data_IF_857146333882
#
_entry.id   IF_857146333882
#
_cell.length_a   1.000
_cell.length_b   1.000
_cell.length_c   1.000
_cell.angle_alpha   90.00
_cell.angle_beta   90.00
_cell.angle_gamma   90.00
#
_symmetry.space_group_name_H-M   'P 1'
#
loop_
_entity.id
_entity.type
_entity.pdbx_description
1 polymer ?
#
# COMPACT_ATOMS: atom_id res chain seq x y z
N UNK A 1 18.64 -26.26 99.55
CA UNK A 1 18.73 -26.30 98.05
C UNK A 1 17.59 -25.95 97.22
N UNK A 2 16.47 -26.20 97.87
CA UNK A 2 15.00 -26.14 97.27
C UNK A 2 14.71 -24.38 96.89
N UNK A 3 15.35 -23.68 98.22
CA UNK A 3 14.92 -21.81 97.98
C UNK A 3 15.45 -21.28 96.57
N UNK A 4 16.94 -21.46 96.42
CA UNK A 4 17.35 -21.21 94.98
C UNK A 4 17.12 -21.31 94.25
N UNK A 5 16.58 -23.12 93.94
CA UNK A 5 15.76 -23.61 92.54
C UNK A 5 14.56 -22.91 91.92
N UNK A 6 13.34 -22.16 92.46
CA UNK A 6 12.68 -21.67 92.77
C UNK A 6 12.64 -20.33 92.46
N UNK A 7 13.39 -19.74 93.02
CA UNK A 7 13.88 -18.60 92.36
C UNK A 7 14.58 -18.12 91.18
N UNK A 8 15.80 -19.54 91.06
CA UNK A 8 15.95 -19.23 89.85
C UNK A 8 14.82 -20.09 88.13
N UNK A 9 13.78 -20.98 88.72
CA UNK A 9 12.93 -20.92 87.70
C UNK A 9 11.74 -19.69 87.69
N UNK A 10 12.04 -19.14 88.28
CA UNK A 10 10.88 -17.38 88.19
C UNK A 10 11.77 -16.53 87.37
N UNK A 11 12.70 -16.36 87.60
CA UNK A 11 13.85 -15.79 87.00
C UNK A 11 13.68 -16.44 85.41
N UNK A 12 14.01 -17.14 84.84
CA UNK A 12 13.81 -18.17 83.81
C UNK A 12 12.59 -18.17 83.37
N UNK A 13 11.17 -18.02 83.94
CA UNK A 13 9.88 -17.78 83.95
C UNK A 13 9.41 -16.27 83.74
N UNK A 14 9.94 -15.46 83.53
CA UNK A 14 10.17 -13.70 83.70
C UNK A 14 10.95 -13.79 82.08
N UNK A 15 12.23 -14.00 82.12
CA UNK A 15 12.88 -13.94 80.89
C UNK A 15 12.37 -14.69 79.44
N UNK A 16 11.53 -15.73 79.92
CA UNK A 16 11.14 -16.32 78.88
C UNK A 16 9.39 -15.23 78.11
N UNK A 17 8.54 -15.13 79.37
CA UNK A 17 7.62 -14.14 79.89
C UNK A 17 7.98 -12.61 78.74
N UNK A 18 9.51 -12.30 78.85
CA UNK A 18 9.96 -11.21 78.31
C UNK A 18 10.35 -10.92 76.86
N UNK A 19 10.32 -12.26 76.72
CA UNK A 19 11.07 -12.51 74.55
C UNK A 19 10.07 -12.97 74.31
N UNK A 20 8.75 -13.73 75.12
CA UNK A 20 7.72 -13.80 73.84
C UNK A 20 6.56 -12.49 73.70
N UNK A 21 6.72 -11.28 74.78
CA UNK A 21 6.56 -9.74 74.50
C UNK A 21 7.46 -9.15 73.91
N UNK A 22 8.80 -9.40 74.01
CA UNK A 22 9.40 -8.73 73.00
C UNK A 22 9.12 -9.37 70.80
N UNK A 23 8.96 -10.70 70.93
CA UNK A 23 8.33 -11.14 69.56
C UNK A 23 6.89 -10.70 69.19
N UNK A 24 6.07 -10.94 70.52
CA UNK A 24 4.45 -9.57 70.07
C UNK A 24 5.00 -8.78 69.35
N UNK A 25 6.03 -7.81 69.84
CA UNK A 25 5.86 -5.94 70.03
C UNK A 25 6.34 -6.25 68.16
N UNK A 26 7.52 -7.24 67.90
CA UNK A 26 8.08 -6.99 66.78
C UNK A 26 6.94 -7.68 65.46
N UNK A 27 6.33 -8.78 65.75
CA UNK A 27 4.90 -9.32 64.75
C UNK A 27 3.81 -7.44 64.79
N UNK A 28 4.09 -7.17 65.79
CA UNK A 28 3.16 -6.21 65.84
C UNK A 28 3.79 -4.95 64.66
N UNK A 29 5.14 -4.58 64.91
CA UNK A 29 5.71 -3.87 64.24
C UNK A 29 5.95 -4.20 62.77
N UNK A 30 6.34 -5.38 62.46
CA UNK A 30 6.05 -6.05 61.42
C UNK A 30 4.73 -5.58 60.60
N UNK A 31 3.50 -6.22 61.31
CA UNK A 31 2.32 -6.46 60.17
C UNK A 31 1.92 -4.76 60.32
N UNK A 32 2.40 -3.77 60.93
CA UNK A 32 2.17 -2.09 61.07
C UNK A 32 2.58 -1.64 59.82
N UNK A 33 4.04 -2.17 59.40
CA UNK A 33 4.77 -1.38 58.42
C UNK A 33 4.68 -2.26 57.14
N UNK A 34 3.90 -3.59 56.97
CA UNK A 34 3.68 -4.01 55.69
C UNK A 34 2.23 -3.92 55.36
N UNK A 35 1.41 -3.62 56.20
CA UNK A 35 0.18 -2.77 55.58
C UNK A 35 -0.02 -1.53 55.23
N UNK A 36 1.38 -0.97 55.56
CA UNK A 36 1.14 0.65 55.13
C UNK A 36 1.96 0.79 54.12
N UNK A 37 2.82 -0.21 53.73
CA UNK A 37 3.61 -0.42 52.22
C UNK A 37 2.39 -0.94 51.23
N UNK A 38 1.59 -1.86 52.01
CA UNK A 38 0.79 -2.23 50.78
C UNK A 38 -0.42 -1.14 49.83
N UNK A 39 -0.74 -0.38 51.00
CA UNK A 39 -1.36 1.03 50.65
C UNK A 39 -0.86 1.64 49.54
N UNK A 40 0.94 2.18 50.12
CA UNK A 40 1.43 2.73 49.03
C UNK A 40 1.22 2.14 48.00
N UNK A 41 1.47 0.88 47.55
CA UNK A 41 1.73 0.48 46.48
C UNK A 41 0.43 0.37 45.75
N UNK A 42 -0.61 0.22 46.34
CA UNK A 42 -1.89 0.17 45.98
C UNK A 42 -2.31 1.62 45.13
N UNK A 43 -1.94 2.56 46.34
CA UNK A 43 -2.85 4.60 45.37
C UNK A 43 -1.44 4.40 44.20
N UNK A 44 -0.06 3.97 44.27
CA UNK A 44 0.45 4.01 43.17
C UNK A 44 0.47 3.71 41.89
N UNK A 45 -0.07 2.63 42.11
CA UNK A 45 -0.72 1.63 41.16
C UNK A 45 -2.00 2.30 40.43
N UNK A 46 -3.10 3.00 41.24
CA UNK A 46 -3.91 3.35 40.84
C UNK A 46 -3.57 4.31 39.62
N UNK A 47 -2.75 5.62 40.23
CA UNK A 47 -2.47 6.74 40.19
C UNK A 47 -1.84 6.72 38.76
N UNK A 48 -1.10 5.50 38.62
CA UNK A 48 0.25 4.94 36.86
C UNK A 48 -1.71 4.66 36.42
N UNK A 49 -2.30 4.14 36.50
CA UNK A 49 -3.51 3.24 35.64
C UNK A 49 -4.38 4.38 35.24
N UNK A 50 -4.53 5.55 36.48
CA UNK A 50 -5.75 6.67 35.83
C UNK A 50 -4.60 7.88 34.76
N UNK A 51 -3.09 7.48 34.96
CA UNK A 51 -2.65 8.02 34.22
C UNK A 51 -2.65 7.27 32.42
N UNK A 52 -2.06 6.22 32.44
CA UNK A 52 -2.59 5.49 31.03
C UNK A 52 -3.87 5.90 31.00
N UNK A 53 -4.98 5.57 31.37
CA UNK A 53 -6.03 5.66 30.93
C UNK A 53 -6.34 7.07 30.30
N UNK A 54 -5.95 8.33 31.10
CA UNK A 54 -5.36 9.71 30.29
C UNK A 54 -5.31 9.87 29.25
N UNK A 55 -4.36 9.30 29.03
CA UNK A 55 -3.33 8.50 27.87
C UNK A 55 -3.51 8.23 26.65
N UNK A 56 -4.79 7.08 27.03
CA UNK A 56 -5.18 6.17 26.04
C UNK A 56 -6.51 7.46 25.52
N UNK A 57 -7.22 7.88 26.50
CA UNK A 57 -8.14 8.75 26.03
C UNK A 57 -8.10 10.09 24.97
N UNK A 58 -6.47 10.57 25.59
CA UNK A 58 -5.90 11.82 24.74
C UNK A 58 -5.65 11.42 22.95
N UNK A 59 -5.00 10.24 23.07
CA UNK A 59 -4.40 9.74 22.07
C UNK A 59 -5.81 8.76 21.15
N UNK A 60 -6.95 8.68 21.60
CA UNK A 60 -8.11 8.36 20.87
C UNK A 60 -8.33 9.57 20.56
N UNK A 61 -8.65 10.59 21.36
CA UNK A 61 -9.22 12.08 20.78
C UNK A 61 -8.56 12.65 19.68
N UNK A 62 -7.16 12.29 20.08
CA UNK A 62 -5.98 13.16 18.80
C UNK A 62 -6.21 12.09 17.57
N UNK A 63 -6.60 10.93 17.18
CA UNK A 63 -6.60 10.24 16.65
C UNK A 63 -7.97 10.38 15.11
N UNK A 64 -9.11 10.97 16.24
CA UNK A 64 -10.49 11.43 15.89
C UNK A 64 -10.29 12.83 14.99
N UNK A 65 -9.42 13.78 16.16
CA UNK A 65 -9.34 15.13 15.60
C UNK A 65 -8.68 14.64 14.11
N UNK A 66 -7.97 13.68 13.92
CA UNK A 66 -6.62 14.10 12.71
C UNK A 66 -7.68 13.36 11.11
N UNK A 67 -8.91 12.33 11.58
CA UNK A 67 -9.57 12.04 11.09
C UNK A 67 -10.61 12.88 10.56
N UNK A 68 -11.62 13.39 11.52
CA UNK A 68 -12.25 14.48 11.40
C UNK A 68 -11.63 15.83 10.35
N UNK A 69 -10.63 15.92 10.44
CA UNK A 69 -9.72 17.09 10.05
C UNK A 69 -9.50 16.54 8.31
N UNK A 70 -8.96 15.13 8.12
CA UNK A 70 -8.60 14.55 6.89
C UNK A 70 -10.09 14.49 6.20
N UNK A 71 -11.28 14.21 6.89
CA UNK A 71 -12.57 14.42 6.01
C UNK A 71 -12.97 15.93 5.85
N UNK A 72 -12.76 16.60 6.46
CA UNK A 72 -13.15 18.07 6.37
C UNK A 72 -12.44 18.08 5.16
N UNK A 73 -11.22 18.21 5.03
CA UNK A 73 -10.36 18.42 3.86
C UNK A 73 -10.78 17.49 2.52
N UNK A 74 -11.14 16.32 2.17
CA UNK A 74 -11.50 15.41 1.08
C UNK A 74 -13.05 16.21 1.18
N UNK A 75 -13.82 16.65 1.53
CA UNK A 75 -15.45 17.39 1.48
C UNK A 75 -14.90 18.67 0.58
N UNK A 76 -14.13 19.45 1.43
CA UNK A 76 -13.62 20.85 1.06
C UNK A 76 -13.42 20.33 -0.76
N UNK A 77 -11.82 19.55 -0.97
CA UNK A 77 -11.46 19.14 -2.25
C UNK A 77 -12.65 18.77 -2.84
N UNK A 78 -13.62 17.60 -2.63
CA UNK A 78 -14.82 17.38 -3.26
C UNK A 78 -15.99 18.58 -3.73
N UNK A 79 -16.22 19.31 -2.80
CA UNK A 79 -16.94 20.42 -3.29
C UNK A 79 -16.10 21.54 -4.43
N UNK A 80 -15.21 21.83 -4.07
CA UNK A 80 -13.68 22.73 -4.88
C UNK A 80 -14.19 22.05 -6.63
N UNK A 81 -13.75 20.85 -6.65
CA UNK A 81 -14.24 19.68 -8.09
C UNK A 81 -15.45 20.06 -8.00
N UNK A 82 -16.99 19.70 -7.40
CA UNK A 82 -18.32 19.92 -7.88
C UNK A 82 -18.20 21.43 -8.66
N UNK A 83 -17.88 22.18 -7.72
CA UNK A 83 -17.68 23.51 -8.52
C UNK A 83 -17.19 23.89 -9.71
N UNK A 84 -15.50 23.28 -10.12
CA UNK A 84 -15.11 23.30 -11.26
C UNK A 84 -15.92 22.45 -12.60
N UNK A 85 -16.20 21.82 -12.37
CA UNK A 85 -17.01 20.53 -13.36
C UNK A 85 -18.72 21.13 -13.62
N UNK A 86 -19.04 22.53 -12.45
CA UNK A 86 -20.56 22.97 -12.74
C UNK A 86 -19.82 24.01 -13.92
N UNK A 87 -18.48 24.75 -13.42
CA UNK A 87 -18.11 25.63 -14.67
C UNK A 87 -18.06 25.15 -15.88
N UNK A 88 -17.51 23.62 -16.05
CA UNK A 88 -16.95 22.88 -17.20
C UNK A 88 -18.48 23.50 -18.35
N UNK A 89 -19.33 22.44 -17.40
CA UNK A 89 -20.60 22.62 -17.59
C UNK A 89 -21.41 23.80 -18.58
N UNK A 90 -20.84 25.06 -17.61
CA UNK A 90 -21.58 26.66 -18.29
C UNK A 90 -20.85 27.18 -19.60
N UNK A 91 -19.52 26.66 -20.22
CA UNK A 91 -18.42 26.72 -20.71
C UNK A 91 -19.01 25.84 -22.34
N UNK A 92 -19.35 24.60 -22.22
CA UNK A 92 -19.94 23.74 -22.96
C UNK A 92 -21.53 23.97 -23.22
N UNK A 93 -21.65 25.20 -24.51
CA UNK A 93 -22.74 25.34 -24.84
C UNK A 93 -23.65 23.90 -24.59
N UNK A 94 -24.77 23.44 -24.17
CA UNK A 94 -25.87 22.38 -25.09
C UNK A 94 -25.89 22.64 -26.40
N UNK A 95 -25.16 21.55 -26.81
CA UNK A 95 -25.08 21.60 -28.97
C UNK A 95 -24.28 19.78 -28.98
N UNK A 96 -24.34 20.38 -30.47
CA UNK A 96 -23.95 18.67 -30.71
C UNK A 96 -21.81 19.06 -30.81
N UNK A 97 -20.88 18.37 -30.69
CA UNK A 97 -19.80 18.89 -31.07
C UNK A 97 -19.19 17.92 -31.94
N UNK A 98 -19.52 16.67 -32.39
CA UNK A 98 -19.42 16.18 -33.63
C UNK A 98 -20.45 14.99 -34.36
N UNK A 99 -20.05 14.87 -35.62
CA UNK A 99 -21.45 13.40 -35.77
C UNK A 99 -20.30 12.22 -36.60
N UNK A 100 -20.62 11.70 -36.25
CA UNK A 100 -19.82 9.97 -36.50
C UNK A 100 -20.57 8.85 -37.36
N UNK A 101 -20.38 9.41 -38.75
CA UNK A 101 -21.23 8.94 -39.26
C UNK A 101 -22.76 9.30 -39.38
N UNK A 102 -23.79 8.72 -38.78
CA UNK A 102 -25.23 8.92 -38.27
C UNK A 102 -25.34 9.05 -36.51
N UNK A 103 -24.39 9.02 -36.39
CA UNK A 103 -24.11 9.04 -34.11
C UNK A 103 -23.92 10.18 -34.11
N UNK A 104 -24.87 11.33 -33.58
CA UNK A 104 -24.49 12.85 -32.78
C UNK A 104 -23.89 12.47 -31.95
N UNK A 105 -22.37 13.09 -31.38
CA UNK A 105 -21.72 13.33 -30.08
C UNK A 105 -22.31 14.58 -29.36
N UNK A 106 -22.11 14.85 -28.17
CA UNK A 106 -22.88 16.30 -27.70
C UNK A 106 -21.59 16.67 -26.85
N UNK A 107 -21.95 17.67 -26.47
CA UNK A 107 -20.56 18.72 -25.72
C UNK A 107 -21.09 18.12 -24.18
N UNK A 108 -21.99 17.75 -23.58
CA UNK A 108 -22.50 16.80 -22.76
C UNK A 108 -21.50 15.45 -22.36
N UNK A 109 -21.73 14.65 -23.89
CA UNK A 109 -20.69 13.26 -23.65
C UNK A 109 -19.37 13.74 -23.54
N UNK A 110 -18.67 15.00 -24.15
CA UNK A 110 -17.47 14.77 -23.80
C UNK A 110 -17.14 15.41 -22.45
N UNK A 111 -18.17 16.51 -21.91
CA UNK A 111 -18.23 16.41 -20.57
C UNK A 111 -18.08 15.49 -19.36
N UNK A 112 -18.97 14.26 -20.06
CA UNK A 112 -19.31 13.34 -18.74
C UNK A 112 -18.07 12.20 -19.09
N UNK A 113 -17.22 12.10 -20.38
CA UNK A 113 -15.61 11.42 -19.97
C UNK A 113 -14.43 12.47 -19.90
N UNK A 114 -14.66 13.59 -20.06
CA UNK A 114 -14.07 14.26 -19.07
C UNK A 114 -13.86 13.64 -17.19
N UNK A 115 -14.94 13.85 -17.02
CA UNK A 115 -15.42 13.59 -15.52
C UNK A 115 -15.30 11.60 -15.19
N UNK A 116 -15.73 11.08 -16.05
CA UNK A 116 -14.77 9.37 -16.38
C UNK A 116 -13.15 9.61 -15.85
N UNK A 117 -12.07 9.94 -17.01
CA UNK A 117 -11.33 10.26 -16.93
C UNK A 117 -10.58 10.74 -15.42
N UNK A 118 -11.12 11.59 -14.79
CA UNK A 118 -10.49 12.29 -13.61
C UNK A 118 -10.97 11.75 -12.59
N UNK A 119 -12.11 10.75 -12.64
CA UNK A 119 -12.31 10.01 -11.79
C UNK A 119 -11.32 8.51 -11.39
N UNK A 120 -11.40 7.72 -12.87
CA UNK A 120 -10.65 6.71 -13.18
C UNK A 120 -9.21 6.64 -13.02
N UNK A 121 -9.02 8.15 -13.27
CA UNK A 121 -7.52 8.03 -13.00
C UNK A 121 -6.74 8.99 -11.50
N UNK A 122 -7.89 9.05 -10.82
CA UNK A 122 -7.66 9.99 -9.56
C UNK A 122 -6.79 11.48 -9.77
N UNK A 123 -7.76 12.22 -11.05
CA UNK A 123 -7.47 13.19 -11.11
C UNK A 123 -7.96 14.35 -10.90
N UNK A 124 -7.27 15.78 -10.97
CA UNK A 124 -8.34 16.91 -10.33
C UNK A 124 -8.05 17.88 -11.34
N UNK A 125 -9.55 18.00 -11.87
CA UNK A 125 -9.20 19.52 -13.03
C UNK A 125 -8.44 20.51 -12.62
N UNK A 126 -7.88 21.11 -13.53
CA UNK A 126 -7.39 22.53 -13.46
C UNK A 126 -6.91 22.54 -14.73
N UNK A 127 -6.62 24.29 -14.71
CA UNK A 127 -6.60 25.32 -15.71
C UNK A 127 -5.44 24.38 -17.09
N UNK A 128 -4.25 23.88 -16.38
CA UNK A 128 -3.08 23.69 -16.72
C UNK A 128 -3.60 21.97 -17.92
N UNK A 129 -4.72 21.13 -17.25
CA UNK A 129 -4.80 19.88 -17.72
C UNK A 129 -5.63 19.84 -18.48
N UNK A 130 -6.84 21.59 -18.80
CA UNK A 130 -7.82 21.30 -19.50
C UNK A 130 -7.99 20.88 -21.19
N UNK A 131 -6.93 21.23 -21.55
CA UNK A 131 -6.72 21.27 -23.12
C UNK A 131 -6.34 19.76 -23.20
N UNK A 132 -5.48 18.68 -22.93
CA UNK A 132 -4.88 17.92 -22.69
C UNK A 132 -6.51 17.03 -22.54
N UNK A 133 -7.19 17.40 -21.37
CA UNK A 133 -8.20 16.21 -21.16
C UNK A 133 -9.36 16.36 -22.34
N UNK A 134 -9.33 17.29 -22.20
CA UNK A 134 -10.64 17.97 -23.87
C UNK A 134 -9.81 17.24 -25.02
N UNK A 135 -8.72 17.32 -25.40
CA UNK A 135 -8.30 16.05 -26.31
C UNK A 135 -8.58 14.54 -26.26
N UNK A 136 -8.06 14.14 -25.13
CA UNK A 136 -8.01 12.65 -24.56
C UNK A 136 -9.71 12.39 -24.66
N UNK A 137 -10.62 13.11 -23.98
CA UNK A 137 -12.27 13.03 -24.10
C UNK A 137 -12.64 12.95 -24.95
N UNK A 138 -12.58 13.63 -26.52
CA UNK A 138 -12.80 13.85 -27.77
C UNK A 138 -12.32 12.43 -28.50
N UNK A 139 -10.85 11.97 -28.30
CA UNK A 139 -10.82 11.44 -29.33
C UNK A 139 -11.04 9.96 -28.17
N UNK A 140 -11.45 10.15 -27.10
CA UNK A 140 -11.72 8.58 -26.18
C UNK A 140 -13.85 8.24 -26.64
N UNK A 141 -14.13 9.42 -26.64
CA UNK A 141 -15.79 9.34 -27.06
C UNK A 141 -15.82 8.99 -28.95
N UNK A 142 -15.08 9.74 -29.68
CA UNK A 142 -14.94 8.94 -30.89
C UNK A 142 -14.57 7.79 -31.22
N UNK A 143 -13.63 7.27 -30.56
CA UNK A 143 -12.86 5.63 -30.96
C UNK A 143 -14.49 5.10 -30.06
N UNK A 144 -14.59 5.01 -29.19
CA UNK A 144 -15.82 4.40 -28.83
C UNK A 144 -16.83 4.56 -29.98
N UNK A 145 -17.16 5.45 -30.74
CA UNK A 145 -18.32 5.96 -31.45
C UNK A 145 -18.20 4.63 -32.85
N UNK A 146 -16.61 5.21 -33.14
CA UNK A 146 -16.27 4.09 -34.27
C UNK A 146 -16.22 2.71 -34.03
N UNK A 147 -15.88 1.88 -33.16
CA UNK A 147 -16.00 0.91 -32.09
C UNK A 147 -17.39 0.22 -32.14
N UNK A 148 -18.74 0.89 -31.48
CA UNK A 148 -19.50 0.65 -31.54
C UNK A 148 -20.46 0.58 -33.21
N UNK A 149 -20.14 1.31 -33.81
CA UNK A 149 -20.31 1.32 -35.33
C UNK A 149 -19.85 0.22 -35.73
N UNK A 150 -18.81 -0.50 -35.86
CA UNK A 150 -18.67 -1.87 -36.38
C UNK A 150 -18.91 -3.12 -35.61
N UNK A 151 -19.07 -2.81 -34.38
CA UNK A 151 -19.44 -3.99 -33.43
C UNK A 151 -21.29 -3.89 -33.80
N UNK A 152 -22.22 -3.07 -34.18
CA UNK A 152 -23.27 -3.38 -34.73
C UNK A 152 -23.52 -3.94 -35.87
N UNK A 153 -22.69 -3.81 -36.88
CA UNK A 153 -22.93 -4.66 -37.96
C UNK A 153 -22.74 -6.28 -38.10
N UNK A 154 -21.78 -6.45 -36.67
CA UNK A 154 -22.01 -8.34 -36.51
C UNK A 154 -22.48 -8.07 -35.27
N UNK A 155 -23.40 -8.82 -35.96
CA UNK A 155 -25.25 -9.62 -34.98
C UNK A 155 -24.62 -10.53 -34.40
N UNK A 156 -23.51 -11.28 -34.37
CA UNK A 156 -22.95 -12.40 -34.27
C UNK A 156 -22.75 -12.60 -32.81
N UNK A 157 -21.67 -11.31 -32.65
CA UNK A 157 -21.27 -11.05 -31.07
C UNK A 157 -22.44 -11.37 -29.90
N UNK A 158 -21.78 -11.86 -29.01
CA UNK A 158 -22.50 -12.17 -27.68
C UNK A 158 -21.70 -11.99 -26.61
N UNK A 159 -22.92 -11.36 -25.60
CA UNK A 159 -22.52 -10.58 -24.51
C UNK A 159 -22.76 -11.29 -23.46
N UNK A 160 -21.75 -11.42 -22.31
CA UNK A 160 -21.82 -12.56 -21.40
C UNK A 160 -21.32 -11.21 -19.92
N UNK A 161 -22.75 -10.87 -19.39
CA UNK A 161 -23.25 -10.11 -17.86
C UNK A 161 -21.84 -10.52 -17.16
N UNK A 162 -21.35 -11.60 -16.93
CA UNK A 162 -20.17 -12.22 -15.77
C UNK A 162 -18.84 -11.77 -16.49
N UNK A 163 -18.42 -11.07 -17.57
CA UNK A 163 -17.34 -10.70 -17.76
C UNK A 163 -17.38 -9.30 -17.58
N UNK A 164 -18.46 -8.47 -17.76
CA UNK A 164 -18.86 -6.95 -17.44
C UNK A 164 -18.73 -6.97 -15.70
N UNK A 165 -19.16 -7.78 -15.23
CA UNK A 165 -18.83 -7.77 -13.50
C UNK A 165 -17.41 -8.29 -13.27
N UNK A 166 -16.74 -8.87 -13.62
CA UNK A 166 -15.41 -9.05 -14.13
C UNK A 166 -14.55 -8.02 -14.00
N UNK A 167 -14.76 -7.35 -15.20
CA UNK A 167 -14.05 -5.76 -15.71
C UNK A 167 -13.93 -5.04 -14.64
N UNK A 168 -15.52 -4.38 -13.83
CA UNK A 168 -15.99 -3.68 -13.46
C UNK A 168 -15.18 -4.06 -12.26
N UNK A 169 -15.05 -4.73 -11.55
CA UNK A 169 -14.38 -5.22 -10.08
C UNK A 169 -12.83 -5.09 -10.09
N UNK A 170 -12.31 -5.32 -11.74
CA UNK A 170 -10.67 -5.54 -11.71
C UNK A 170 -10.70 -3.60 -11.71
N UNK A 171 -11.25 -3.00 -12.58
CA UNK A 171 -11.12 -1.63 -13.06
C UNK A 171 -11.38 -0.84 -11.45
N UNK A 172 -12.19 -1.19 -10.34
CA UNK A 172 -12.45 -0.88 -9.06
C UNK A 172 -11.36 -0.90 -8.24
N UNK A 173 -10.43 -2.20 -7.90
CA UNK A 173 -9.65 -2.47 -7.59
C UNK A 173 -8.07 -1.59 -8.05
N UNK A 174 -8.21 -1.92 -8.94
CA UNK A 174 -6.69 -0.97 -10.32
C UNK A 174 -6.95 0.45 -9.78
N UNK A 175 -8.14 1.46 -8.86
CA UNK A 175 -7.93 2.54 -8.32
C UNK A 175 -8.14 2.47 -6.81
N UNK A 176 -7.77 1.50 -6.68
CA UNK A 176 -7.94 0.81 -5.07
C UNK A 176 -8.93 1.33 -4.32
N UNK A 177 -10.22 0.84 -4.88
CA UNK A 177 -11.77 1.20 -4.16
C UNK A 177 -12.38 -0.13 -4.62
N UNK A 178 -13.75 -0.21 -3.72
CA UNK A 178 -14.60 -1.02 -4.28
C UNK A 178 -16.07 -0.47 -5.42
N UNK A 179 -16.47 -2.20 -5.95
CA UNK A 179 -17.36 -1.09 -7.20
C UNK A 179 -18.73 -0.42 -6.51
N UNK A 180 -19.01 -0.77 -5.34
CA UNK A 180 -20.01 0.32 -4.62
C UNK A 180 -19.32 1.83 -4.53
N UNK A 181 -18.31 1.79 -4.14
CA UNK A 181 -17.57 2.92 -3.37
C UNK A 181 -17.51 4.10 -4.94
N UNK A 182 -16.85 2.65 -6.19
CA UNK A 182 -17.04 3.63 -7.26
C UNK A 182 -18.25 3.93 -7.63
N UNK A 183 -19.39 3.44 -7.69
CA UNK A 183 -20.64 4.19 -8.20
C UNK A 183 -21.52 5.08 -7.26
N UNK A 184 -20.82 5.47 -6.09
CA UNK A 184 -20.73 6.53 -4.86
C UNK A 184 -20.56 7.84 -5.35
N UNK A 185 -18.85 7.58 -6.19
CA UNK A 185 -17.83 8.34 -6.49
C UNK A 185 -18.30 8.46 -7.99
N UNK A 186 -18.82 8.43 -8.68
CA UNK A 186 -19.62 8.37 -9.99
C UNK A 186 -21.09 9.55 -9.11
N UNK A 187 -21.60 9.17 -8.87
CA UNK A 187 -22.69 9.86 -8.36
C UNK A 187 -22.70 10.97 -7.75
N UNK A 188 -22.04 11.36 -6.74
CA UNK A 188 -21.29 11.82 -6.23
C UNK A 188 -20.09 13.36 -7.04
N UNK A 189 -19.67 13.27 -7.76
CA UNK A 189 -19.27 13.94 -9.17
C UNK A 189 -20.35 14.11 -10.43
N UNK A 190 -21.09 13.37 -10.28
CA UNK A 190 -22.69 13.70 -11.32
C UNK A 190 -22.55 13.44 -12.64
N UNK A 191 -21.65 11.92 -12.45
CA UNK A 191 -21.63 11.02 -13.37
C UNK A 191 -22.06 9.72 -13.31
N UNK A 192 -22.99 9.39 -14.82
CA UNK A 192 -23.93 8.46 -14.14
C UNK A 192 -22.90 6.92 -14.85
N UNK A 193 -23.04 6.33 -13.83
CA UNK A 193 -21.89 4.98 -13.66
C UNK A 193 -22.47 3.75 -14.89
N UNK A 194 -23.60 3.93 -15.73
CA UNK A 194 -24.33 3.37 -16.92
C UNK A 194 -23.41 3.90 -17.93
N UNK A 195 -22.34 4.93 -17.81
CA UNK A 195 -21.46 5.21 -18.96
C UNK A 195 -19.96 4.73 -18.70
N UNK A 196 -19.89 3.85 -18.00
CA UNK A 196 -18.63 3.29 -17.68
C UNK A 196 -18.89 2.29 -17.79
N UNK A 197 -20.07 1.06 -17.56
CA UNK A 197 -20.26 -0.07 -17.96
C UNK A 197 -20.51 -0.40 -19.32
N UNK A 198 -21.19 0.57 -20.44
CA UNK A 198 -21.42 1.15 -21.75
C UNK A 198 -19.58 1.03 -22.18
N UNK A 199 -18.84 1.98 -21.59
CA UNK A 199 -17.54 1.84 -22.26
C UNK A 199 -16.55 0.47 -22.25
N UNK A 200 -17.19 -0.38 -21.05
CA UNK A 200 -16.05 -1.56 -20.47
C UNK A 200 -16.89 -2.72 -22.03
N UNK A 201 -18.25 -2.87 -21.82
CA UNK A 201 -19.29 -3.71 -22.92
C UNK A 201 -18.85 -2.98 -24.24
N UNK A 202 -18.68 -1.95 -24.31
CA UNK A 202 -18.14 -1.61 -25.93
C UNK A 202 -16.40 -2.25 -26.30
N UNK A 203 -15.87 -2.06 -25.27
CA UNK A 203 -13.87 -2.58 -24.95
C UNK A 203 -13.98 -4.56 -25.01
N UNK A 204 -15.32 -5.10 -24.57
CA UNK A 204 -15.51 -6.60 -24.26
C UNK A 204 -15.87 -7.01 -26.00
N UNK A 205 -16.90 -6.36 -26.42
CA UNK A 205 -17.79 -6.70 -27.94
C UNK A 205 -16.24 -6.66 -28.91
N UNK A 206 -15.38 -5.01 -28.96
CA UNK A 206 -14.52 -4.94 -29.45
C UNK A 206 -13.25 -6.11 -29.77
N UNK A 207 -13.06 -6.05 -28.57
CA UNK A 207 -11.91 -7.54 -28.13
C UNK A 207 -12.77 -8.81 -29.15
N UNK A 208 -13.80 -8.93 -28.61
CA UNK A 208 -14.31 -10.93 -29.64
C UNK A 208 -14.34 -10.43 -30.91
N UNK A 209 -14.65 -9.15 -31.22
CA UNK A 209 -15.18 -9.32 -32.31
C UNK A 209 -14.02 -9.00 -33.72
N UNK A 210 -12.32 -8.27 -32.59
CA UNK A 210 -11.19 -8.47 -33.12
C UNK A 210 -10.27 -9.92 -33.20
N UNK A 211 -10.76 -10.68 -32.03
CA UNK A 211 -10.14 -11.68 -31.52
C UNK A 211 -10.84 -12.92 -33.10
N UNK A 212 -12.51 -12.54 -32.95
CA UNK A 212 -12.79 -13.28 -34.20
C UNK A 212 -12.88 -13.32 -35.95
N UNK A 213 -12.17 -12.04 -36.22
CA UNK A 213 -11.45 -11.67 -37.39
C UNK A 213 -10.01 -12.36 -37.18
N UNK A 214 -9.35 -12.10 -36.33
CA UNK A 214 -7.34 -12.52 -36.63
C UNK A 214 -7.69 -13.83 -35.99
N UNK A 215 -7.96 -14.58 -35.45
CA UNK A 215 -8.00 -15.99 -34.69
C UNK A 215 -6.83 -16.38 -35.27
N UNK A 216 -7.20 -16.76 -36.58
CA UNK A 216 -6.14 -17.79 -37.55
C UNK A 216 -5.18 -17.11 -37.92
N UNK A 217 -5.04 -15.55 -37.73
CA UNK A 217 -3.63 -14.94 -37.93
C UNK A 217 -2.59 -14.91 -36.73
N UNK A 218 -3.01 -15.36 -35.69
CA UNK A 218 -2.47 -15.34 -34.53
C UNK A 218 -1.55 -16.76 -34.31
N UNK A 219 -0.84 -16.17 -34.89
CA UNK A 219 0.91 -17.71 -34.70
C UNK A 219 1.94 -17.07 -34.18
N UNK A 220 2.12 -17.62 -32.99
CA UNK A 220 3.35 -17.63 -31.74
C UNK A 220 4.39 -18.04 -32.06
N UNK A 221 5.58 -17.62 -32.47
CA UNK A 221 6.72 -18.29 -32.45
C UNK A 221 7.18 -19.21 -31.37
N UNK A 222 6.96 -20.47 -31.23
CA UNK A 222 7.56 -21.39 -29.67
C UNK A 222 8.92 -21.11 -29.62
N UNK A 223 9.49 -21.10 -30.73
CA UNK A 223 10.76 -21.10 -30.62
C UNK A 223 11.83 -20.55 -30.28
N UNK A 224 11.12 -19.37 -30.65
CA UNK A 224 11.71 -17.57 -29.94
C UNK A 224 11.17 -17.46 -28.39
N UNK A 225 9.99 -18.13 -27.82
CA UNK A 225 9.57 -18.54 -26.63
C UNK A 225 10.21 -19.34 -25.80
N UNK A 226 10.82 -20.33 -26.56
CA UNK A 226 11.47 -21.56 -25.84
C UNK A 226 13.24 -21.03 -25.80
N UNK A 227 13.64 -20.25 -26.32
CA UNK A 227 14.85 -19.38 -26.26
C UNK A 227 15.03 -18.09 -25.28
N UNK A 228 13.90 -17.37 -25.61
CA UNK A 228 13.52 -16.70 -24.28
C UNK A 228 13.82 -17.31 -22.65
N UNK A 229 12.65 -18.00 -22.46
CA UNK A 229 13.21 -19.46 -21.84
C UNK A 229 14.62 -19.42 -21.37
N UNK A 230 15.23 -19.95 -22.45
CA UNK A 230 16.89 -20.66 -22.36
C UNK A 230 17.95 -19.47 -21.41
N UNK A 231 17.36 -18.24 -21.86
CA UNK A 231 17.75 -17.34 -21.26
C UNK A 231 17.74 -16.67 -20.03
N UNK A 232 16.52 -16.89 -19.52
CA UNK A 232 15.47 -16.71 -18.24
C UNK A 232 16.50 -17.99 -17.68
N UNK A 233 16.22 -19.17 -17.57
CA UNK A 233 16.61 -20.48 -16.95
C UNK A 233 18.21 -19.98 -16.32
N UNK A 234 19.15 -19.08 -17.01
CA UNK A 234 20.50 -18.70 -16.49
C UNK A 234 20.49 -18.28 -14.92
N UNK A 235 18.95 -18.13 -14.43
CA UNK A 235 18.78 -17.62 -12.84
C UNK A 235 18.24 -18.51 -12.53
N UNK A 236 17.89 -19.96 -12.17
CA UNK A 236 17.32 -20.89 -11.23
C UNK A 236 18.13 -21.11 -9.81
N UNK A 237 18.88 -20.16 -9.48
CA UNK A 237 19.29 -19.84 -8.14
C UNK A 237 19.41 -18.54 -8.14
N UNK A 238 18.58 -18.25 -6.91
CA UNK A 238 18.95 -16.61 -6.39
C UNK A 238 19.40 -16.62 -5.16
N UNK A 239 20.36 -15.21 -4.54
CA UNK A 239 20.70 -15.29 -3.10
C UNK A 239 19.50 -15.06 -2.59
N UNK A 240 19.22 -15.27 -1.47
CA UNK A 240 18.39 -14.57 -0.39
C UNK A 240 19.08 -14.69 1.04
N UNK A 241 18.95 -13.05 1.44
CA UNK A 241 19.65 -12.50 2.73
C UNK A 241 18.97 -12.37 3.74
N UNK A 242 19.63 -12.57 4.77
CA UNK A 242 18.17 -12.31 5.90
C UNK A 242 19.17 -10.80 6.65
N UNK A 243 18.15 -10.29 6.37
CA UNK A 243 18.76 -8.30 6.89
C UNK A 243 17.43 -8.10 8.08
N UNK A 244 18.74 -7.16 9.12
CA UNK A 244 17.67 -6.70 9.41
C UNK A 244 18.41 -5.20 9.42
N UNK A 245 17.62 -4.22 9.68
CA UNK A 245 17.66 -2.62 9.50
C UNK A 245 17.95 -2.05 10.78
N UNK A 246 18.98 -0.94 10.77
CA UNK A 246 18.63 0.45 11.62
C UNK A 246 18.55 1.68 10.64
N UNK A 247 17.57 2.70 10.99
CA UNK A 247 17.08 3.93 10.30
C UNK A 247 17.57 4.42 11.13
N UNK A 248 18.55 6.10 11.64
CA UNK A 248 18.97 6.76 12.07
C UNK A 248 18.20 8.06 11.60
N UNK A 249 17.95 8.77 12.65
CA UNK A 249 17.58 10.23 12.14
C UNK A 249 18.28 11.16 11.58
N UNK A 250 17.96 12.03 10.66
CA UNK A 250 18.91 12.85 10.23
C UNK A 250 19.35 13.68 11.20
N UNK A 251 21.22 13.73 10.77
CA UNK A 251 21.66 14.80 12.33
C UNK A 251 22.91 15.97 11.56
N UNK A 252 23.05 16.82 12.02
CA UNK A 252 24.23 17.95 11.24
C UNK A 252 25.64 16.89 10.79
N UNK A 253 26.18 17.28 9.39
CA UNK A 253 27.27 16.91 8.89
C UNK A 253 28.34 16.85 9.75
N UNK A 254 28.35 17.54 11.32
CA UNK A 254 29.45 17.27 12.34
C UNK A 254 29.46 16.52 13.05
N UNK A 255 28.11 16.07 13.36
CA UNK A 255 28.20 15.17 14.38
C UNK A 255 27.64 13.49 13.98
N UNK A 256 28.00 13.45 12.91
CA UNK A 256 27.42 11.71 11.97
C UNK A 256 28.20 11.28 12.77
N UNK A 257 29.77 11.46 12.63
CA UNK A 257 30.23 10.28 13.21
C UNK A 257 30.46 9.46 14.76
N UNK A 258 29.96 10.80 14.87
CA UNK A 258 29.74 10.91 17.27
C UNK A 258 28.57 10.01 16.70
N UNK A 259 27.67 10.18 16.14
CA UNK A 259 26.34 9.45 15.94
C UNK A 259 26.35 7.72 15.74
N UNK A 260 27.28 7.46 14.72
CA UNK A 260 27.96 6.36 14.15
C UNK A 260 28.96 5.79 15.62
N UNK A 261 29.73 6.33 16.03
CA UNK A 261 30.32 5.65 17.26
C UNK A 261 29.24 5.44 18.18
N UNK A 262 28.13 5.95 18.77
CA UNK A 262 27.27 5.65 19.41
C UNK A 262 26.30 4.70 19.47
N UNK A 263 26.13 4.46 18.04
CA UNK A 263 25.36 3.22 17.19
C UNK A 263 26.27 1.97 17.54
N UNK A 264 27.48 2.07 17.61
CA UNK A 264 28.39 1.22 17.19
C UNK A 264 28.24 0.51 18.49
N UNK A 265 28.88 1.16 19.63
CA UNK A 265 28.92 0.70 20.80
C UNK A 265 27.41 0.31 21.43
N UNK A 266 26.32 0.92 21.40
CA UNK A 266 25.26 0.13 21.53
C UNK A 266 25.35 -0.84 21.04
N UNK A 267 25.31 -1.47 20.06
CA UNK A 267 25.27 -2.52 19.22
C UNK A 267 26.20 -3.31 19.90
N UNK A 268 27.18 -3.25 20.24
CA UNK A 268 28.24 -3.57 20.62
C UNK A 268 28.13 -3.97 22.36
N UNK A 269 27.07 -3.46 23.10
CA UNK A 269 26.90 -3.35 24.36
C UNK A 269 25.44 -4.54 24.66
N UNK A 270 24.74 -4.16 23.69
CA UNK A 270 23.29 -4.31 24.03
C UNK A 270 22.51 -5.54 22.59
N UNK A 271 23.52 -5.12 21.22
CA UNK A 271 22.97 -6.17 20.21
C UNK A 271 22.07 -4.89 19.44
N UNK A 272 22.35 -5.84 18.60
CA UNK A 272 21.69 -5.15 17.16
C UNK A 272 20.46 -4.96 17.38
N UNK A 273 19.56 -5.79 17.65
CA UNK A 273 17.76 -6.05 17.96
C UNK A 273 17.32 -4.78 19.03
N UNK A 274 18.05 -5.26 19.96
CA UNK A 274 17.55 -3.58 21.13
C UNK A 274 18.22 -2.15 20.53
N UNK A 275 19.20 -2.39 20.41
CA UNK A 275 19.70 -1.10 19.39
C UNK A 275 18.75 -0.93 18.40
N UNK A 276 17.95 -1.27 17.87
CA UNK A 276 17.06 -1.08 16.63
C UNK A 276 16.02 -0.73 17.20
N UNK A 277 15.04 -1.32 18.21
CA UNK A 277 14.87 -0.49 18.66
C UNK A 277 14.64 0.38 19.53
N UNK A 278 15.66 1.10 20.23
CA UNK A 278 15.94 2.17 21.34
C UNK A 278 15.74 3.49 20.25
N UNK A 279 16.78 2.92 18.65
CA UNK A 279 17.21 4.32 18.04
C UNK A 279 17.22 4.18 16.92
N UNK A 280 15.99 3.32 16.21
CA UNK A 280 15.86 3.24 14.62
C UNK A 280 14.69 3.86 14.64
N UNK A 281 14.29 4.63 13.67
CA UNK A 281 12.91 5.65 13.40
C UNK A 281 12.36 4.67 12.22
N UNK A 282 12.87 3.30 12.03
CA UNK A 282 12.31 2.25 10.66
C UNK A 282 10.88 1.88 11.16
N UNK A 283 10.03 1.16 10.01
CA UNK A 283 8.64 0.69 11.19
C UNK A 283 9.06 -0.98 11.07
N UNK A 284 9.96 -1.45 10.93
CA UNK A 284 10.79 -2.57 11.44
C UNK A 284 11.82 -2.29 13.07
N UNK A 285 12.15 -1.36 13.52
CA UNK A 285 12.30 -1.18 14.76
C UNK A 285 11.76 -1.62 15.71
N UNK A 286 10.20 -1.97 15.78
CA UNK A 286 9.95 -2.55 17.01
C UNK A 286 10.02 -4.06 17.01
N UNK A 287 10.39 -4.84 15.54
CA UNK A 287 10.50 -6.02 15.94
C UNK A 287 12.35 -6.28 15.47
N UNK A 288 12.73 -5.28 16.04
CA UNK A 288 14.57 -5.33 16.37
C UNK A 288 15.02 -5.45 14.86
N UNK A 289 14.30 -4.49 13.82
CA UNK A 289 14.85 -4.25 12.86
C UNK A 289 14.90 -5.15 11.92
N UNK A 290 14.03 -6.54 11.79
CA UNK A 290 13.93 -7.32 11.13
C UNK A 290 13.46 -7.32 10.00
N UNK A 291 13.92 -7.54 8.90
CA UNK A 291 13.28 -7.48 7.72
C UNK A 291 13.05 -9.11 7.28
N UNK A 292 13.22 -9.90 7.85
CA UNK A 292 13.75 -11.29 7.42
C UNK A 292 14.03 -11.72 5.96
N UNK A 293 13.83 -12.92 5.63
CA UNK A 293 14.66 -13.36 4.13
C UNK A 293 13.95 -12.71 3.09
N UNK A 294 15.01 -12.01 2.18
CA UNK A 294 14.40 -11.29 1.11
C UNK A 294 15.41 -11.75 -0.12
N UNK A 295 15.01 -12.07 -1.17
CA UNK A 295 15.39 -12.49 -2.33
C UNK A 295 15.82 -11.33 -3.12
N UNK A 296 17.15 -11.55 -4.00
CA UNK A 296 18.15 -10.12 -4.52
C UNK A 296 17.44 -9.52 -5.42
N UNK A 297 16.28 -10.22 -5.67
CA UNK A 297 15.61 -9.42 -6.36
C UNK A 297 14.56 -8.50 -5.87
N UNK A 298 14.03 -8.62 -4.74
CA UNK A 298 13.22 -7.85 -3.82
C UNK A 298 13.24 -6.85 -3.14
N UNK A 299 15.23 -6.97 -3.10
CA UNK A 299 16.30 -6.02 -2.89
C UNK A 299 16.34 -5.14 -3.71
N UNK A 300 15.78 -2.79 -3.43
CA UNK A 300 16.02 -2.10 -4.39
C UNK A 300 17.59 -2.49 -4.89
N UNK A 301 17.38 -1.71 -6.05
CA UNK A 301 18.72 -1.85 -6.72
C UNK A 301 19.85 -1.26 -6.29
N UNK A 302 19.27 0.19 -5.05
CA UNK A 302 19.98 1.09 -4.77
C UNK A 302 20.83 0.91 -3.66
N UNK A 303 20.52 -1.01 -3.42
CA UNK A 303 20.98 -1.15 -1.83
C UNK A 303 21.68 -2.19 -2.54
N UNK A 304 21.28 -2.82 -3.41
CA UNK A 304 22.17 -4.35 -3.45
C UNK A 304 23.33 -4.27 -3.32
N UNK A 305 24.20 -3.27 -3.80
CA UNK A 305 25.74 -3.81 -3.95
C UNK A 305 25.90 -3.68 -2.46
N UNK A 306 25.78 -2.61 -1.79
CA UNK A 306 25.92 -2.44 -0.24
C UNK A 306 25.56 -3.58 0.50
N UNK A 307 24.59 -4.36 0.00
CA UNK A 307 24.25 -5.74 0.78
C UNK A 307 25.07 -6.69 0.53
N UNK A 308 25.14 -6.62 -0.96
CA UNK A 308 25.66 -8.08 -1.61
C UNK A 308 27.58 -7.78 -1.32
N UNK A 309 28.14 -6.93 -0.72
CA UNK A 309 29.30 -6.44 -0.52
C UNK A 309 29.56 -6.78 0.98
N UNK A 310 28.42 -6.46 1.76
CA UNK A 310 28.51 -6.91 3.60
C UNK A 310 28.52 -8.38 3.78
N UNK A 311 29.86 -8.76 4.30
CA UNK A 311 29.91 -10.42 4.50
C UNK A 311 28.90 -10.72 5.53
N UNK A 312 28.12 -12.11 6.16
CA UNK A 312 27.25 -12.16 6.88
C UNK A 312 28.08 -11.93 8.17
N UNK A 313 27.15 -11.26 9.12
CA UNK A 313 27.32 -11.47 10.36
C UNK A 313 27.89 -9.63 10.64
N UNK A 314 28.06 -9.20 9.78
CA UNK A 314 28.66 -7.83 9.60
C UNK A 314 27.39 -6.43 9.05
N UNK A 315 28.12 -5.41 9.52
CA UNK A 315 26.82 -4.26 9.25
C UNK A 315 27.77 -3.58 7.81
N UNK A 316 26.37 -3.34 7.37
CA UNK A 316 26.98 -2.43 6.08
C UNK A 316 27.62 -0.91 6.67
N UNK A 317 28.24 -0.47 5.54
CA UNK A 317 28.47 0.80 5.40
C UNK A 317 27.42 2.25 5.72
N UNK A 318 27.34 3.22 6.11
CA UNK A 318 26.39 3.76 6.53
C UNK A 318 25.70 4.39 5.11
N UNK A 319 24.65 4.20 5.27
CA UNK A 319 24.04 4.84 3.70
C UNK A 319 23.51 6.44 3.87
N UNK A 320 23.43 7.58 3.22
CA UNK A 320 23.10 8.57 3.52
C UNK A 320 21.73 8.85 2.83
N UNK A 321 20.76 8.70 3.62
CA UNK A 321 19.45 8.90 2.70
C UNK A 321 18.72 10.48 3.13
N UNK A 322 17.51 11.08 2.31
CA UNK A 322 17.14 11.75 2.58
C UNK A 322 16.72 12.52 3.89
N UNK A 323 16.27 11.56 4.45
CA UNK A 323 15.53 11.79 6.32
C UNK A 323 16.27 11.22 7.25
N UNK A 324 17.29 10.43 7.05
CA UNK A 324 18.29 9.67 7.72
C UNK A 324 19.23 9.29 7.53
N UNK A 325 19.87 8.07 8.19
CA UNK A 325 21.05 7.31 7.90
C UNK A 325 20.94 5.38 8.21
N UNK A 326 20.91 4.86 6.99
CA UNK A 326 20.26 3.30 7.10
C UNK A 326 21.76 2.95 6.93
N UNK A 327 22.22 1.62 8.26
CA UNK A 327 22.50 0.79 8.14
C UNK A 327 21.90 -0.93 8.07
N UNK A 328 22.50 -1.16 7.18
CA UNK A 328 21.54 -3.06 7.14
C UNK A 328 22.76 -4.00 8.13
N UNK A 329 22.42 -4.95 8.70
CA UNK A 329 23.23 -5.91 8.98
C UNK A 329 22.43 -6.91 8.25
N UNK A 330 23.45 -7.55 7.95
CA UNK A 330 22.93 -9.32 6.76
C UNK A 330 23.47 -10.15 7.75
N UNK A 331 22.74 -10.87 8.29
CA UNK A 331 22.29 -11.77 9.34
C UNK A 331 23.00 -13.10 8.38
N UNK A 332 22.67 -13.52 7.43
CA UNK A 332 22.83 -14.95 6.63
C UNK A 332 22.54 -14.80 5.31
N UNK A 333 23.10 -15.90 5.02
CA UNK A 333 22.51 -16.02 3.07
C UNK A 333 22.48 -17.17 2.57
N UNK A 334 21.83 -17.60 1.47
CA UNK A 334 21.53 -18.87 1.57
C UNK A 334 20.84 -18.66 -0.13
N UNK A 335 21.71 -19.58 -0.56
CA UNK A 335 20.90 -20.37 -2.41
C UNK A 335 19.61 -21.08 -2.25
N UNK A 336 18.33 -20.17 -2.98
CA UNK A 336 17.88 -20.98 -2.85
C UNK A 336 17.44 -21.38 -4.80
N UNK A 337 17.34 -22.86 -5.05
CA UNK A 337 16.38 -22.92 -6.02
C UNK A 337 15.12 -22.52 -6.41
N UNK A 338 14.73 -21.59 -7.03
CA UNK A 338 13.37 -21.29 -7.52
C UNK A 338 12.82 -22.20 -8.30
N UNK A 339 11.97 -23.21 -8.01
CA UNK A 339 11.54 -23.82 -9.00
C UNK A 339 10.40 -23.57 -10.08
N UNK A 340 11.45 -22.28 -10.85
CA UNK A 340 10.20 -21.73 -11.79
C UNK A 340 9.44 -23.00 -12.58
N UNK A 341 8.33 -23.07 -12.50
CA UNK A 341 7.23 -23.85 -13.57
C UNK A 341 7.04 -23.44 -14.72
N UNK A 342 8.42 -23.96 -15.38
CA UNK A 342 8.78 -23.61 -16.90
C UNK A 342 7.14 -23.51 -17.40
N UNK A 343 6.27 -24.50 -17.26
CA UNK A 343 5.41 -24.93 -18.00
C UNK A 343 4.21 -23.70 -17.70
N UNK A 344 4.14 -23.32 -16.89
CA UNK A 344 3.72 -21.78 -16.28
C UNK A 344 3.89 -20.99 -16.91
N UNK A 345 5.59 -20.70 -16.63
CA UNK A 345 5.94 -19.00 -17.14
C UNK A 345 5.59 -19.30 -19.20
N UNK A 346 6.40 -20.23 -19.75
CA UNK A 346 6.15 -20.47 -21.23
C UNK A 346 4.16 -20.28 -21.53
N UNK A 347 3.61 -20.60 -20.99
CA UNK A 347 2.07 -20.06 -21.10
C UNK A 347 1.65 -18.91 -21.06
N UNK A 348 2.37 -18.18 -20.06
CA UNK A 348 2.60 -16.52 -19.61
C UNK A 348 2.91 -15.91 -20.61
N UNK A 349 4.04 -16.44 -21.36
CA UNK A 349 4.67 -15.77 -22.32
C UNK A 349 4.04 -15.76 -23.80
N UNK A 350 3.57 -17.23 -23.99
CA UNK A 350 2.72 -17.27 -24.97
C UNK A 350 1.18 -16.80 -25.23
N UNK A 351 1.21 -16.21 -23.55
CA UNK A 351 -0.29 -15.62 -23.70
C UNK A 351 -0.09 -14.03 -23.91
N UNK A 352 1.05 -13.67 -23.38
CA UNK A 352 1.55 -12.41 -23.81
C UNK A 352 1.80 -11.75 -25.31
N UNK A 353 2.63 -12.88 -25.67
CA UNK A 353 2.31 -12.33 -27.35
C UNK A 353 1.54 -12.58 -28.24
N UNK A 354 0.24 -13.36 -27.85
CA UNK A 354 -0.90 -13.57 -28.61
C UNK A 354 -1.45 -12.31 -28.10
N UNK A 355 -1.65 -11.79 -26.71
CA UNK A 355 -2.48 -10.42 -26.52
C UNK A 355 -1.33 -9.41 -27.34
N UNK A 356 -0.61 -9.24 -27.27
CA UNK A 356 0.33 -8.32 -28.47
C UNK A 356 0.00 -7.86 -29.44
N UNK A 357 -0.36 -9.62 -30.51
CA UNK A 357 -0.87 -9.13 -31.49
C UNK A 357 -2.14 -8.83 -31.84
N UNK A 358 -3.35 -9.47 -30.74
CA UNK A 358 -4.50 -9.11 -30.69
C UNK A 358 -4.19 -7.13 -30.63
N UNK A 359 -3.70 -6.95 -30.04
CA UNK A 359 -3.68 -5.24 -29.68
C UNK A 359 -3.24 -4.67 -31.23
N UNK A 360 -2.17 -5.21 -31.74
CA UNK A 360 -1.48 -4.83 -33.10
C UNK A 360 -2.35 -4.77 -34.10
N UNK A 361 -3.05 -6.41 -34.26
CA UNK A 361 -4.56 -6.03 -35.10
C UNK A 361 -5.73 -5.26 -34.93
N UNK A 362 -6.26 -4.49 -33.44
CA UNK A 362 -7.38 -4.16 -33.21
C UNK A 362 -6.91 -2.68 -33.24
N UNK A 363 -5.61 -1.95 -33.48
CA UNK A 363 -4.87 -1.01 -33.37
C UNK A 363 -5.06 -0.44 -35.08
N UNK A 364 -4.78 -1.83 -35.69
CA UNK A 364 -4.80 -1.71 -37.22
C UNK A 364 -5.93 -1.93 -37.71
N UNK A 365 -6.75 -2.43 -37.11
CA UNK A 365 -8.81 -2.51 -37.68
C UNK A 365 -9.36 -1.16 -37.20
N UNK A 366 -8.74 -0.87 -36.19
CA UNK A 366 -9.59 0.31 -36.16
C UNK A 366 -9.14 1.81 -36.93
N UNK A 367 -7.33 1.94 -36.64
CA UNK A 367 -7.16 3.25 -38.01
C UNK A 367 -7.72 2.54 -39.09
N UNK A 368 -8.06 1.66 -39.78
CA UNK A 368 -8.91 1.50 -41.09
C UNK A 368 -9.74 1.48 -40.81
N UNK A 369 -10.64 1.61 -40.05
CA UNK A 369 -12.00 2.10 -39.73
C UNK A 369 -12.40 3.73 -40.31
N UNK A 370 -11.35 4.09 -39.08
CA UNK A 370 -11.42 5.88 -39.07
C UNK A 370 -11.09 6.43 -39.89
N UNK A 371 -10.44 6.01 -40.65
CA UNK A 371 -9.82 6.54 -42.29
C UNK A 371 -11.08 6.02 -43.08
N UNK A 372 -12.44 5.53 -42.77
CA UNK A 372 -13.32 5.17 -43.79
C UNK A 372 -14.43 5.60 -43.48
N UNK A 373 -14.76 6.23 -42.07
CA UNK A 373 -15.74 6.46 -41.21
C UNK A 373 -15.91 8.14 -41.37
N UNK A 374 -16.63 9.12 -41.96
CA UNK A 374 -16.94 10.27 -41.90
C UNK A 374 -17.67 10.36 -40.51
N UNK A 375 -16.35 11.68 -40.17
CA UNK A 375 -16.43 12.44 -38.88
C UNK A 375 -15.90 13.55 -39.27
N UNK A 376 -17.56 14.85 -38.87
CA UNK A 376 -17.01 16.11 -39.24
C UNK A 376 -17.49 16.42 -37.85
N UNK A 377 -16.32 17.64 -36.96
CA UNK A 377 -16.25 18.21 -35.98
C UNK A 377 -17.34 19.67 -35.90
N UNK A 378 -17.60 20.23 -35.08
CA UNK A 378 -18.33 21.20 -35.11
C UNK A 378 -17.82 22.42 -34.53
N UNK A 379 -16.20 22.56 -34.46
CA UNK A 379 -15.69 23.73 -33.62
C UNK A 379 -16.52 25.01 -33.78
N UNK A 380 -17.18 25.70 -32.97
CA UNK A 380 -17.34 26.76 -32.16
C UNK A 380 -16.48 27.50 -31.49
#
# INVERSE_FOLDING_TARGET
>A
MTKIKEKIFSIIKYVFLLIIFLILILFFYSAFFFDKSSIVKQGVKDEIAKEQRLEEERLKEEKRLKEEEKLKKEAEEKLKNKKKIKQIKRNLKDGIFAIVENKAITRSDIVNEIKKILILNNMTYTEENRNELQQRAVKSVIERSVKLIEIKKNTFLEFNPNDLNTELNRLANQIGTSLDNLKDICKSNGLDFSLIEEGIKTDLLWNSLIFYIYRDRITVNLDEIDEQLKLGKNKTEFDEYLISEIVLKRVESDKIQSELDKLENEIQTKGFEKTAINLSIARSATSGGDLGWLNENQISKNFRSVIFDTPVGNLSPPIFLKDGILIFKVRDKRKIKNEIDLEQLKNQLVNNEKTKMLNMYSNSHYDNLRRSIAIKIFDE
#
